data_IF_605222985449
#
_entry.id   IF_605222985449
#
_cell.length_a   1.000
_cell.length_b   1.000
_cell.length_c   1.000
_cell.angle_alpha   90.00
_cell.angle_beta   90.00
_cell.angle_gamma   90.00
#
_symmetry.space_group_name_H-M   'P 1'
#
loop_
_entity.id
_entity.type
_entity.pdbx_description
1 polymer ?
#
# COMPACT_ATOMS: atom_id res chain seq x y z
N UNK A 1 -11.76 -19.68 2.88
CA UNK A 1 -10.80 -18.03 3.16
C UNK A 1 -9.87 -17.70 2.10
N UNK A 2 -10.24 -17.04 1.19
CA UNK A 2 -9.29 -16.17 0.00
C UNK A 2 -8.34 -15.98 0.97
N UNK A 3 -6.97 -16.18 0.30
CA UNK A 3 -5.35 -16.03 0.96
C UNK A 3 -5.03 -14.55 0.53
N UNK A 4 -4.04 -13.73 0.85
CA UNK A 4 -3.66 -12.82 0.47
C UNK A 4 -2.58 -12.00 0.62
N UNK A 5 -1.49 -12.03 -0.69
CA UNK A 5 -0.15 -11.20 -0.09
C UNK A 5 -0.13 -10.04 0.14
N UNK A 6 0.26 -9.07 0.62
CA UNK A 6 0.66 -7.76 0.42
C UNK A 6 2.26 -7.69 0.55
N UNK A 7 2.61 -7.08 -0.81
CA UNK A 7 3.97 -6.98 -1.08
C UNK A 7 4.52 -5.56 -1.29
N UNK A 8 5.45 -5.53 -0.56
CA UNK A 8 6.06 -4.54 -0.27
C UNK A 8 7.56 -4.01 1.12
N UNK A 9 7.58 -2.80 1.32
CA UNK A 9 8.73 -2.75 2.34
C UNK A 9 7.91 -2.25 3.58
N UNK A 10 8.41 -2.74 4.48
CA UNK A 10 7.92 -2.63 6.09
C UNK A 10 9.59 -1.86 6.82
N UNK A 11 9.52 -0.82 7.34
CA UNK A 11 10.46 -0.01 7.97
C UNK A 11 10.05 0.45 8.99
N UNK A 12 11.05 0.58 9.85
CA UNK A 12 11.43 1.65 11.27
C UNK A 12 10.97 2.66 10.96
N UNK A 13 9.85 3.00 11.51
CA UNK A 13 9.86 4.70 11.87
C UNK A 13 10.55 5.18 13.18
N UNK A 14 11.00 6.67 13.03
CA UNK A 14 11.54 7.21 14.51
C UNK A 14 10.89 8.93 14.61
N UNK A 15 9.57 8.25 15.63
CA UNK A 15 8.98 9.71 15.73
C UNK A 15 9.71 10.65 16.83
N UNK A 16 10.60 11.71 16.31
CA UNK A 16 11.54 12.25 17.33
C UNK A 16 10.86 13.91 17.48
N UNK A 17 11.01 13.43 19.38
CA UNK A 17 10.34 15.10 19.93
C UNK A 17 11.81 15.27 20.75
N UNK A 18 12.18 16.35 20.97
CA UNK A 18 13.73 16.53 21.25
C UNK A 18 14.47 15.88 21.67
N UNK A 19 15.37 15.52 22.58
CA UNK A 19 15.85 14.24 22.34
C UNK A 19 15.51 12.89 22.52
N UNK A 20 14.13 13.02 22.55
CA UNK A 20 13.47 11.29 22.91
C UNK A 20 12.95 10.95 21.54
N UNK A 21 13.24 9.56 20.95
CA UNK A 21 12.76 8.95 19.84
C UNK A 21 11.28 7.74 19.98
N UNK A 22 10.00 7.96 19.71
CA UNK A 22 9.21 6.77 19.54
C UNK A 22 9.80 6.06 18.25
N UNK A 23 9.43 4.62 18.67
CA UNK A 23 10.04 3.67 17.48
C UNK A 23 8.96 2.94 17.36
N UNK A 24 8.31 2.87 16.27
CA UNK A 24 7.45 2.04 15.32
C UNK A 24 7.82 1.56 14.14
N UNK A 25 6.61 0.91 13.57
CA UNK A 25 6.67 -0.17 12.10
C UNK A 25 5.63 0.75 11.40
N UNK A 26 6.22 1.26 10.20
CA UNK A 26 5.12 1.49 9.40
C UNK A 26 5.58 0.97 7.75
N UNK A 27 4.76 1.06 6.61
CA UNK A 27 5.00 1.28 5.48
C UNK A 27 3.27 0.91 4.57
N UNK A 28 3.65 1.27 3.69
CA UNK A 28 2.33 1.66 2.48
C UNK A 28 1.45 0.27 2.94
N UNK A 29 2.29 -0.50 1.73
CA UNK A 29 1.46 -2.03 1.89
C UNK A 29 1.43 -2.79 3.17
N UNK A 30 2.18 -2.33 4.29
CA UNK A 30 1.93 -3.27 5.42
C UNK A 30 0.59 -2.06 6.53
N UNK A 31 0.79 -1.10 5.97
CA UNK A 31 -0.62 -0.48 6.73
C UNK A 31 -1.89 -1.18 5.98
N UNK A 32 -1.67 -1.07 4.92
CA UNK A 32 -2.78 -1.70 3.92
C UNK A 32 -3.18 -2.70 4.73
N UNK A 33 -1.92 -3.70 4.91
CA UNK A 33 -2.54 -5.30 5.34
C UNK A 33 -2.54 -5.62 6.35
N UNK A 34 -2.59 -4.41 7.80
CA UNK A 34 -2.96 -4.49 9.06
C UNK A 34 -4.60 -4.55 8.98
N UNK A 35 -4.98 -3.15 8.35
CA UNK A 35 -6.48 -2.58 8.20
C UNK A 35 -7.40 -4.01 7.56
N UNK A 36 -6.48 -4.15 6.60
CA UNK A 36 -7.01 -5.59 6.04
C UNK A 36 -7.38 -6.84 6.76
N UNK A 37 -6.54 -7.39 7.29
CA UNK A 37 -6.71 -8.18 8.48
C UNK A 37 -7.51 -7.67 9.31
N UNK A 38 -7.84 -6.48 10.00
CA UNK A 38 -8.89 -5.63 10.92
C UNK A 38 -10.21 -6.03 10.12
N UNK A 39 -10.13 -5.73 9.05
CA UNK A 39 -11.71 -5.55 8.13
C UNK A 39 -12.28 -6.81 7.83
N UNK A 40 -11.14 -7.84 7.96
CA UNK A 40 -12.48 -8.86 7.78
C UNK A 40 -11.76 -10.48 8.44
N UNK A 41 -11.94 -11.14 9.41
CA UNK A 41 -11.62 -12.65 9.82
C UNK A 41 -11.74 -13.36 8.38
N UNK A 42 -12.24 -13.23 7.57
CA UNK A 42 -12.64 -14.42 6.40
C UNK A 42 -11.19 -14.29 5.83
N UNK A 43 -10.38 -13.43 5.28
CA UNK A 43 -9.20 -13.30 4.68
C UNK A 43 -7.81 -14.31 5.35
N UNK A 44 -7.45 -14.44 5.14
CA UNK A 44 -5.96 -15.10 5.31
C UNK A 44 -4.77 -13.74 4.52
N UNK A 45 -4.19 -12.86 5.60
CA UNK A 45 -2.90 -12.04 5.18
C UNK A 45 -2.04 -12.34 5.17
N UNK A 46 -1.11 -12.86 4.21
CA UNK A 46 0.74 -12.47 4.73
C UNK A 46 1.64 -11.79 3.61
N UNK A 47 2.30 -11.42 4.71
CA UNK A 47 3.83 -10.05 4.04
C UNK A 47 4.33 -10.90 3.33
N UNK A 48 5.04 -10.33 1.93
CA UNK A 48 5.96 -10.60 1.46
C UNK A 48 6.80 -9.50 1.22
N UNK A 49 7.90 -9.87 1.77
CA UNK A 49 9.47 -8.61 1.46
C UNK A 49 10.72 -9.55 2.02
N UNK A 50 11.86 -8.83 2.13
CA UNK A 50 12.96 -9.01 2.76
C UNK A 50 12.98 -8.32 3.86
N UNK A 51 13.52 -9.00 5.19
CA UNK A 51 14.10 -8.11 5.96
C UNK A 51 15.62 -8.79 6.47
N UNK A 52 16.23 -8.42 7.44
CA UNK A 52 17.40 -8.92 7.86
C UNK A 52 17.59 -9.86 8.77
N UNK A 53 18.73 -10.13 9.24
CA UNK A 53 19.10 -11.05 10.70
C UNK A 53 19.33 -10.38 11.60
N UNK A 54 18.60 -8.75 11.43
CA UNK A 54 19.49 -7.97 12.99
C UNK A 54 17.89 -8.07 14.08
N UNK A 55 17.92 -8.27 15.00
CA UNK A 55 16.94 -7.47 16.07
C UNK A 55 15.89 -6.48 15.62
N UNK A 56 16.61 -5.36 14.33
CA UNK A 56 15.42 -4.71 14.59
C UNK A 56 14.58 -5.58 13.06
N UNK A 57 14.91 -5.82 12.31
CA UNK A 57 14.07 -6.78 11.63
C UNK A 57 13.58 -7.61 12.36
N UNK A 58 14.08 -8.48 13.67
CA UNK A 58 12.61 -9.39 14.06
C UNK A 58 11.60 -8.36 14.63
N UNK A 59 11.83 -7.00 15.41
CA UNK A 59 10.93 -6.20 15.81
C UNK A 59 9.78 -5.94 14.95
N UNK A 60 10.02 -5.59 13.35
CA UNK A 60 8.75 -5.73 12.36
C UNK A 60 8.17 -7.57 11.98
N UNK A 61 9.05 -8.33 12.09
CA UNK A 61 8.49 -9.51 11.96
C UNK A 61 7.54 -9.86 13.33
N UNK A 62 7.89 -9.12 14.64
CA UNK A 62 7.03 -9.36 15.63
C UNK A 62 5.43 -8.72 15.09
N UNK A 63 5.62 -7.18 15.14
CA UNK A 63 4.52 -6.35 15.23
C UNK A 63 4.07 -6.86 14.05
N UNK A 64 4.30 -7.69 13.13
CA UNK A 64 3.49 -7.80 11.85
C UNK A 64 2.41 -9.54 12.38
N UNK A 65 3.24 -9.94 13.65
CA UNK A 65 2.57 -11.37 13.80
C UNK A 65 1.43 -10.95 14.76
N UNK A 66 2.18 -9.50 15.70
CA UNK A 66 0.72 -9.70 16.57
C UNK A 66 -0.64 -8.44 16.07
N UNK A 67 -0.41 -8.07 14.78
CA UNK A 67 -1.27 -7.61 13.82
C UNK A 67 -1.86 -9.02 13.37
N UNK A 68 -1.73 -9.78 13.69
CA UNK A 68 -2.46 -10.97 12.47
C UNK A 68 -2.45 -10.97 11.25
N UNK A 69 -0.46 -10.68 10.38
CA UNK A 69 -0.43 -10.77 9.76
C UNK A 69 0.99 -12.05 9.45
N UNK A 70 0.47 -13.04 8.36
CA UNK A 70 1.38 -14.13 7.72
C UNK A 70 2.60 -13.69 8.03
N UNK A 71 3.76 -14.23 8.74
CA UNK A 71 5.56 -13.48 7.89
C UNK A 71 6.05 -15.11 7.27
N UNK A 72 5.46 -15.79 7.31
CA UNK A 72 6.34 -17.19 6.69
C UNK A 72 6.77 -17.36 5.47
N UNK A 73 6.41 -16.01 4.44
CA UNK A 73 6.80 -15.87 3.61
C UNK A 73 8.10 -14.45 3.55
N UNK A 74 8.68 -14.03 4.75
CA UNK A 74 9.63 -13.12 4.79
C UNK A 74 10.64 -13.96 4.52
N UNK A 75 11.54 -13.29 3.71
CA UNK A 75 13.19 -13.90 3.39
C UNK A 75 13.58 -13.04 4.17
N UNK A 76 14.35 -13.64 4.94
CA UNK A 76 15.94 -13.27 6.08
C UNK A 76 17.19 -12.70 5.11
N UNK A 77 17.66 -11.86 5.03
CA UNK A 77 19.49 -11.84 3.98
C UNK A 77 19.94 -11.05 5.15
N UNK A 78 21.34 -12.17 5.29
CA UNK A 78 22.05 -12.05 5.72
C UNK A 78 22.73 -10.83 5.67
N UNK A 79 23.28 -10.19 7.32
CA UNK A 79 23.75 -8.72 7.07
C UNK A 79 23.49 -7.71 6.08
N UNK A 80 22.41 -7.82 5.84
CA UNK A 80 21.06 -6.94 5.61
C UNK A 80 20.15 -5.90 6.31
N UNK A 81 20.03 -4.91 6.26
CA UNK A 81 18.92 -4.37 7.41
C UNK A 81 17.43 -3.91 7.06
N UNK A 82 16.81 -2.97 7.62
CA UNK A 82 15.47 -2.94 6.85
C UNK A 82 15.57 -1.39 6.68
N UNK A 83 14.59 -1.09 6.06
CA UNK A 83 15.08 0.69 5.79
C UNK A 83 14.25 1.24 6.70
N UNK A 84 14.62 2.05 7.29
CA UNK A 84 14.23 3.62 8.30
C UNK A 84 13.92 4.46 7.64
N UNK A 85 13.30 5.68 8.54
CA UNK A 85 12.94 6.80 8.16
C UNK A 85 12.37 7.48 9.93
N UNK A 86 12.92 8.74 9.57
CA UNK A 86 13.05 9.43 10.78
C UNK A 86 11.32 10.63 10.81
N UNK A 87 10.75 10.86 11.02
CA UNK A 87 9.51 12.03 11.40
C UNK A 87 10.08 12.88 12.12
N UNK A 88 10.23 13.99 11.86
CA UNK A 88 10.89 15.39 12.78
C UNK A 88 9.82 16.32 12.40
N UNK A 89 9.13 16.88 14.02
CA UNK A 89 7.74 17.85 13.67
C UNK A 89 8.60 19.15 14.42
N UNK A 90 7.95 20.47 13.67
CA UNK A 90 8.71 21.88 14.06
C UNK A 90 7.91 22.32 15.23
N UNK A 91 8.11 22.88 15.70
CA UNK A 91 6.76 23.97 16.92
C UNK A 91 5.69 24.37 16.32
N UNK A 92 5.51 24.87 14.60
CA UNK A 92 4.74 25.17 14.16
C UNK A 92 3.51 23.99 13.96
N UNK A 93 3.96 22.70 13.89
CA UNK A 93 3.38 21.39 13.62
C UNK A 93 3.84 20.84 12.41
N UNK A 94 4.70 21.06 11.45
CA UNK A 94 4.93 20.91 10.05
C UNK A 94 6.05 20.00 10.12
N UNK A 95 5.66 18.54 9.43
CA UNK A 95 6.42 17.35 9.61
C UNK A 95 7.70 17.42 8.12
N UNK A 96 8.53 16.86 8.57
CA UNK A 96 9.52 16.51 7.65
C UNK A 96 10.28 15.37 8.14
N UNK A 97 10.53 14.52 6.99
CA UNK A 97 11.11 12.80 6.74
C UNK A 97 11.99 12.98 6.67
N UNK A 98 12.96 12.37 6.61
CA UNK A 98 13.92 11.50 6.56
C UNK A 98 14.53 10.48 6.40
N UNK A 99 14.60 9.69 5.32
CA UNK A 99 15.05 8.33 4.84
C UNK A 99 15.98 7.33 4.64
N UNK A 100 16.59 6.53 5.67
CA UNK A 100 17.67 5.58 5.49
C UNK A 100 17.25 4.05 4.56
N UNK A 101 16.71 4.41 3.54
CA UNK A 101 16.20 2.93 2.64
C UNK A 101 17.01 2.47 1.12
N UNK A 102 17.88 3.37 0.69
CA UNK A 102 18.18 3.04 -0.53
C UNK A 102 19.07 1.84 -0.54
N UNK A 103 19.35 0.72 0.58
CA UNK A 103 20.03 -0.35 0.66
C UNK A 103 19.05 -1.24 1.12
N UNK A 104 18.41 -0.94 1.53
CA UNK A 104 17.18 -1.81 2.81
C UNK A 104 16.65 -3.25 2.11
N UNK A 105 17.10 -4.36 2.53
CA UNK A 105 16.80 -5.76 2.54
C UNK A 105 15.36 -5.91 1.42
N UNK A 106 14.16 -4.67 2.39
CA UNK A 106 13.63 -5.14 0.95
C UNK A 106 13.68 -5.16 -0.49
N UNK A 107 14.66 -4.21 -1.20
CA UNK A 107 15.18 -3.72 -2.67
C UNK A 107 15.54 -5.27 -2.87
N UNK A 108 15.77 -6.45 -2.29
CA UNK A 108 16.34 -7.75 -2.86
C UNK A 108 15.12 -8.58 -3.04
N UNK A 109 14.07 -8.22 -2.74
CA UNK A 109 12.76 -8.93 -2.87
C UNK A 109 12.77 -9.54 -4.40
N UNK A 110 12.88 -10.49 -4.58
CA UNK A 110 12.28 -11.55 -5.87
C UNK A 110 13.67 -10.90 -6.71
N UNK A 111 14.98 -10.73 -6.19
CA UNK A 111 16.14 -10.88 -7.13
C UNK A 111 16.59 -11.75 -7.65
N UNK A 112 16.45 -12.93 -7.21
CA UNK A 112 16.50 -14.00 -8.43
C UNK A 112 15.90 -14.71 -8.72
N UNK A 113 14.48 -13.77 -9.11
CA UNK A 113 13.29 -13.90 -9.97
C UNK A 113 12.60 -15.51 -9.84
N UNK A 114 12.57 -16.08 -8.43
CA UNK A 114 11.67 -16.89 -7.88
C UNK A 114 10.33 -15.57 -7.49
N UNK A 115 9.02 -16.57 -7.85
CA UNK A 115 8.00 -16.35 -7.55
C UNK A 115 7.06 -17.46 -7.35
N UNK A 116 7.66 -18.35 -6.86
CA UNK A 116 6.87 -19.62 -6.48
C UNK A 116 5.80 -19.23 -4.99
N UNK A 117 6.82 -17.97 -4.01
CA UNK A 117 6.07 -17.76 -2.74
C UNK A 117 4.44 -17.21 -3.33
N UNK A 118 4.19 -16.92 -4.41
CA UNK A 118 2.66 -16.29 -5.08
C UNK A 118 1.94 -16.97 -5.18
N UNK A 119 2.48 -18.46 -6.23
CA UNK A 119 1.64 -19.52 -6.19
C UNK A 119 0.31 -19.94 -5.84
N UNK A 120 0.58 -19.89 -4.24
CA UNK A 120 -0.42 -20.20 -3.10
C UNK A 120 -1.72 -19.61 -3.12
N UNK A 121 -1.35 -18.22 -3.45
CA UNK A 121 -2.38 -16.89 -2.79
C UNK A 121 -3.49 -16.74 -4.40
N UNK A 122 -4.35 -16.67 -3.35
CA UNK A 122 -6.08 -15.96 -4.27
C UNK A 122 -5.71 -14.33 -4.98
N UNK A 123 -4.89 -13.77 -4.05
CA UNK A 123 -4.65 -11.99 -4.43
C UNK A 123 -3.50 -11.55 -4.32
N UNK A 124 -2.64 -10.37 -4.60
CA UNK A 124 -1.64 -10.38 -4.99
C UNK A 124 -2.19 -8.28 -4.62
N UNK A 125 -1.38 -7.88 -3.23
CA UNK A 125 -1.84 -6.29 -3.29
C UNK A 125 -0.15 -5.38 -3.35
N UNK A 126 0.02 -5.02 -4.37
CA UNK A 126 0.57 -3.84 -5.00
C UNK A 126 0.70 -3.03 -4.53
N UNK A 127 1.71 -1.51 -4.65
CA UNK A 127 1.72 -0.62 -4.83
C UNK A 127 2.79 0.12 -5.53
N UNK A 128 3.09 1.14 -5.80
CA UNK A 128 3.71 2.33 -6.80
C UNK A 128 5.22 2.09 -6.07
N UNK A 129 5.21 2.29 -4.34
CA UNK A 129 6.36 2.65 -4.04
C UNK A 129 6.75 0.86 -3.86
N UNK A 130 6.05 -0.20 -3.93
CA UNK A 130 6.28 -1.90 -4.18
C UNK A 130 7.22 -1.67 -5.31
N UNK A 131 6.35 -0.94 -6.45
CA UNK A 131 7.21 -1.01 -7.64
C UNK A 131 8.80 -0.29 -7.70
N UNK A 132 8.47 0.66 -7.40
CA UNK A 132 9.91 2.57 -6.68
C UNK A 132 11.22 1.30 -6.28
N UNK A 133 10.81 0.77 -5.61
CA UNK A 133 12.11 0.24 -4.68
C UNK A 133 12.64 -1.51 -4.99
N UNK A 134 11.63 -1.61 -5.94
CA UNK A 134 12.30 -3.18 -7.12
C UNK A 134 13.18 -2.66 -8.15
N UNK A 135 14.67 -3.49 -8.13
CA UNK A 135 15.30 -3.22 -9.26
C UNK A 135 14.57 -3.46 -10.76
N UNK A 136 14.16 -2.37 -11.92
CA UNK A 136 14.04 -2.49 -13.17
C UNK A 136 13.94 -3.57 -13.69
N UNK A 137 15.30 -5.16 -13.95
CA UNK A 137 14.56 -6.23 -14.20
C UNK A 137 13.76 -7.14 -13.43
N UNK A 138 13.45 -6.92 -11.91
CA UNK A 138 12.41 -7.94 -11.26
C UNK A 138 11.16 -6.89 -11.32
N UNK A 139 10.59 -5.63 -11.97
CA UNK A 139 9.85 -5.44 -12.02
C UNK A 139 9.00 -6.29 -13.45
N UNK A 140 9.81 -6.16 -14.31
CA UNK A 140 9.13 -6.42 -15.07
C UNK A 140 9.09 -8.15 -15.78
N UNK A 141 9.98 -8.75 -15.14
CA UNK A 141 9.86 -10.51 -14.70
C UNK A 141 8.54 -10.16 -13.63
N UNK A 142 8.13 -9.74 -12.81
CA UNK A 142 6.83 -9.86 -11.70
C UNK A 142 5.67 -9.41 -12.70
N UNK A 143 5.98 -8.38 -13.26
CA UNK A 143 4.70 -8.07 -14.48
C UNK A 143 4.74 -9.37 -15.48
N UNK A 144 5.69 -9.78 -16.02
CA UNK A 144 5.18 -11.10 -17.06
C UNK A 144 4.95 -11.81 -16.37
N UNK A 145 5.52 -12.64 -15.10
CA UNK A 145 4.74 -13.98 -14.63
C UNK A 145 3.71 -13.60 -14.02
N UNK A 146 3.11 -12.14 -13.40
CA UNK A 146 1.52 -11.64 -13.30
C UNK A 146 0.66 -11.97 -14.21
N UNK A 147 1.02 -12.01 -15.77
CA UNK A 147 0.40 -11.76 -16.75
C UNK A 147 0.18 -13.16 -17.25
N UNK A 148 1.26 -14.10 -16.82
CA UNK A 148 1.08 -16.05 -17.28
C UNK A 148 -0.45 -16.48 -15.88
N UNK A 149 -0.10 -15.76 -14.71
CA UNK A 149 -0.89 -16.13 -13.60
C UNK A 149 -2.78 -16.04 -13.72
N UNK A 150 -3.27 -16.84 -13.12
CA UNK A 150 -4.54 -16.62 -12.20
C UNK A 150 -4.62 -15.49 -10.97
N UNK A 151 -4.08 -15.57 -10.56
CA UNK A 151 -3.67 -14.76 -9.63
C UNK A 151 -4.35 -13.00 -9.71
N UNK A 152 -5.94 -13.01 -8.93
CA UNK A 152 -6.23 -11.80 -8.85
C UNK A 152 -5.32 -9.84 -8.14
N UNK A 153 -4.58 -9.43 -9.06
CA UNK A 153 -4.22 -8.62 -9.02
C UNK A 153 -4.75 -6.90 -8.72
N UNK A 154 -3.96 -7.14 -7.06
CA UNK A 154 -4.76 -5.38 -6.85
C UNK A 154 -3.63 -3.97 -7.12
N UNK A 155 -3.62 -3.36 -7.49
CA UNK A 155 -2.87 -2.49 -7.33
C UNK A 155 -2.94 -1.08 -7.28
N UNK A 156 -2.38 -0.19 -6.06
CA UNK A 156 -2.48 1.05 -5.47
C UNK A 156 -1.51 1.81 -6.57
N UNK A 157 -1.67 3.42 -6.96
CA UNK A 157 -1.01 4.11 -7.07
C UNK A 157 0.49 4.56 -6.22
N UNK A 158 0.41 4.85 -5.36
CA UNK A 158 1.15 5.36 -4.43
C UNK A 158 2.49 5.50 -4.69
N UNK A 159 2.01 6.97 -5.64
CA UNK A 159 3.14 7.34 -6.40
C UNK A 159 4.25 8.61 -5.53
N UNK A 160 5.38 7.82 -5.85
CA UNK A 160 6.92 8.88 -4.86
C UNK A 160 7.60 9.15 -5.73
N UNK A 161 7.87 10.67 -6.31
CA UNK A 161 8.42 10.93 -7.14
C UNK A 161 10.06 10.05 -7.08
N UNK A 162 10.39 10.89 -5.69
CA UNK A 162 11.74 10.58 -5.29
C UNK A 162 12.53 9.02 -5.50
N UNK A 163 11.60 8.10 -5.30
CA UNK A 163 12.08 6.65 -5.26
C UNK A 163 12.22 6.40 -6.52
N UNK A 164 11.67 6.65 -8.24
CA UNK A 164 11.71 6.73 -9.05
C UNK A 164 13.17 6.56 -9.99
N UNK A 165 14.17 6.08 -10.41
CA UNK A 165 14.91 6.34 -11.61
C UNK A 165 14.74 7.65 -12.13
N UNK A 166 13.70 7.64 -12.51
CA UNK A 166 12.96 8.73 -13.72
C UNK A 166 11.52 8.72 -13.51
N UNK A 167 11.16 9.56 -14.53
CA UNK A 167 9.38 9.97 -14.97
C UNK A 167 8.84 8.70 -15.56
N UNK A 168 9.72 8.73 -16.94
CA UNK A 168 9.15 7.82 -18.08
C UNK A 168 9.26 6.27 -17.44
N UNK A 169 10.33 6.02 -16.44
CA UNK A 169 10.24 4.48 -16.58
C UNK A 169 8.57 4.80 -15.01
N UNK A 170 8.74 5.09 -14.24
CA UNK A 170 7.49 5.52 -13.61
C UNK A 170 6.37 5.40 -14.16
N UNK A 171 6.12 6.08 -15.29
CA UNK A 171 4.90 6.44 -16.44
C UNK A 171 4.61 5.08 -17.09
N UNK A 172 5.76 4.17 -17.55
CA UNK A 172 5.46 3.08 -18.21
C UNK A 172 4.97 1.94 -17.46
N UNK A 173 5.97 1.84 -16.37
CA UNK A 173 5.50 0.61 -14.87
C UNK A 173 4.23 0.93 -14.82
N UNK A 174 3.95 1.97 -14.16
CA UNK A 174 2.88 2.51 -13.75
C UNK A 174 1.48 2.30 -14.89
N UNK A 175 1.49 2.28 -16.35
CA UNK A 175 0.69 1.58 -17.19
C UNK A 175 0.44 0.55 -17.17
N UNK A 176 1.36 -0.21 -16.77
CA UNK A 176 2.04 -1.54 -17.41
C UNK A 176 0.65 -2.12 -16.58
N UNK A 177 1.14 -2.11 -15.06
CA UNK A 177 0.44 -2.52 -13.77
C UNK A 177 -0.73 -2.22 -14.00
N UNK A 178 -1.50 -1.02 -14.36
CA UNK A 178 -2.98 -0.71 -14.41
C UNK A 178 -3.30 -2.06 -15.60
N UNK A 179 -2.89 -1.90 -16.81
CA UNK A 179 -3.50 -2.77 -18.03
C UNK A 179 -3.82 -4.30 -16.98
N UNK A 180 -2.82 -4.77 -15.86
CA UNK A 180 -2.76 -5.62 -15.27
C UNK A 180 -3.57 -6.36 -14.33
N UNK A 181 -3.87 -5.00 -13.99
CA UNK A 181 -5.01 -4.79 -12.29
C UNK A 181 -6.55 -5.39 -12.59
N UNK A 182 -6.80 -5.88 -11.71
CA UNK A 182 -8.13 -6.70 -11.34
C UNK A 182 -8.96 -6.17 -10.68
N UNK A 183 -8.25 -5.03 -10.07
CA UNK A 183 -8.81 -4.58 -8.61
C UNK A 183 -7.76 -2.62 -8.83
N UNK A 184 -8.08 -2.15 -9.45
CA UNK A 184 -7.28 -0.66 -9.72
C UNK A 184 -7.95 0.23 -8.08
N UNK A 185 -7.15 0.47 -7.53
CA UNK A 185 -6.80 1.71 -6.33
C UNK A 185 -6.05 3.16 -6.59
N UNK A 186 -6.50 3.29 -7.98
CA UNK A 186 -5.70 4.94 -8.01
C UNK A 186 -6.10 5.75 -6.92
N UNK A 187 -5.07 6.69 -6.73
CA UNK A 187 -5.52 7.81 -5.91
C UNK A 187 -4.87 9.24 -6.98
N UNK A 188 -6.19 10.33 -6.82
CA UNK A 188 -6.42 10.74 -7.87
C UNK A 188 -4.86 11.91 -7.81
N UNK A 189 -4.76 12.64 -7.06
CA UNK A 189 -3.87 13.65 -6.69
C UNK A 189 -2.07 13.01 -7.72
N UNK A 190 -2.14 11.21 -7.34
CA UNK A 190 -0.88 10.71 -7.55
C UNK A 190 -0.91 10.52 -9.32
N UNK A 191 -1.62 10.17 -9.56
CA UNK A 191 -2.21 9.97 -10.94
C UNK A 191 -1.87 11.59 -11.65
N UNK A 192 -2.48 12.49 -11.13
CA UNK A 192 -2.24 13.24 -12.09
C UNK A 192 -0.78 14.06 -11.85
N UNK A 193 -0.26 13.97 -10.75
CA UNK A 193 1.27 13.59 -10.97
C UNK A 193 2.07 13.09 -11.59
N UNK A 194 1.80 12.01 -11.55
CA UNK A 194 2.65 11.07 -12.43
C UNK A 194 2.88 11.24 -14.08
N UNK A 195 1.07 11.81 -14.80
CA UNK A 195 1.06 11.55 -16.15
C UNK A 195 0.55 12.84 -16.05
N UNK A 196 0.86 14.14 -15.82
CA UNK A 196 0.42 15.11 -15.90
C UNK A 196 -0.83 15.45 -17.02
N UNK A 197 -1.96 14.98 -16.17
CA UNK A 197 -3.67 15.00 -16.35
C UNK A 197 -4.25 15.60 -15.85
N UNK A 198 -5.15 16.20 -15.89
CA UNK A 198 -6.30 16.77 -14.68
C UNK A 198 -7.12 15.96 -13.76
N UNK A 199 -7.73 16.20 -13.29
CA UNK A 199 -8.79 15.61 -12.31
C UNK A 199 -9.73 14.51 -13.34
N UNK A 200 -10.19 15.71 -14.43
CA UNK A 200 -11.06 15.42 -14.99
C UNK A 200 -10.42 14.35 -16.53
N UNK A 201 -9.44 14.22 -16.85
CA UNK A 201 -8.47 12.90 -17.45
C UNK A 201 -8.02 11.82 -17.20
N UNK A 202 -7.36 11.88 -15.52
CA UNK A 202 -7.83 11.22 -14.27
C UNK A 202 -9.15 9.80 -14.32
N UNK A 203 -10.18 11.05 -13.89
CA UNK A 203 -11.47 10.17 -14.08
C UNK A 203 -11.93 9.60 -15.01
N UNK A 204 -11.88 10.39 -16.52
CA UNK A 204 -12.07 9.44 -17.61
C UNK A 204 -11.74 8.19 -17.61
N UNK A 205 -9.95 8.68 -17.80
CA UNK A 205 -9.11 7.51 -18.21
C UNK A 205 -9.17 6.10 -17.19
N UNK A 206 -9.90 6.33 -15.76
CA UNK A 206 -10.24 5.04 -14.80
C UNK A 206 -11.37 4.04 -15.33
N UNK A 207 -12.31 5.39 -15.33
CA UNK A 207 -14.02 4.99 -15.44
C UNK A 207 -13.79 4.37 -17.09
N UNK A 208 -13.78 4.58 -18.10
CA UNK A 208 -13.13 3.86 -19.19
C UNK A 208 -12.47 2.03 -19.15
N UNK A 209 -11.28 2.17 -18.54
CA UNK A 209 -10.78 1.35 -18.41
C UNK A 209 -10.61 0.19 -16.97
N UNK A 210 -10.93 0.44 -16.21
CA UNK A 210 -11.13 -0.48 -14.84
C UNK A 210 -11.73 -1.52 -14.67
N UNK A 211 -12.10 -2.31 -14.79
CA UNK A 211 -13.17 -3.21 -14.34
C UNK A 211 -13.85 -3.25 -12.80
N UNK A 212 -13.03 -3.20 -12.06
CA UNK A 212 -13.13 -3.23 -10.72
C UNK A 212 -12.38 -2.03 -9.82
N UNK A 213 -12.77 -1.33 -8.97
CA UNK A 213 -11.43 -0.47 -7.43
C UNK A 213 -12.61 0.68 -7.44
N UNK A 214 -11.65 1.96 -6.91
CA UNK A 214 -12.14 2.81 -6.01
C UNK A 214 -11.00 3.96 -6.58
N UNK A 215 -11.53 4.73 -7.37
CA UNK A 215 -10.62 5.87 -7.63
C UNK A 215 -10.65 7.05 -6.16
N UNK A 216 -9.92 7.40 -5.15
CA UNK A 216 -9.20 7.91 -4.09
C UNK A 216 -9.64 9.42 -4.83
N UNK A 217 -10.31 10.09 -4.09
CA UNK A 217 -10.22 11.66 -4.40
C UNK A 217 -10.30 12.47 -3.15
N UNK A 218 -9.63 12.08 -1.99
CA UNK A 218 -9.47 12.98 -0.69
C UNK A 218 -11.12 13.20 -0.32
N UNK A 219 -11.52 14.46 0.33
CA UNK A 219 -12.33 14.62 0.93
C UNK A 219 -13.51 14.23 -0.06
N UNK A 220 -13.74 14.31 -1.14
CA UNK A 220 -14.63 14.38 -2.29
C UNK A 220 -15.37 12.80 -1.83
N UNK A 221 -14.80 12.14 -1.43
CA UNK A 221 -14.98 10.38 -1.51
C UNK A 221 -14.60 9.35 -2.61
N UNK A 222 -15.13 8.47 -2.19
CA UNK A 222 -14.61 7.39 -3.44
C UNK A 222 -15.52 7.26 -4.65
N UNK A 223 -14.50 7.03 -5.88
CA UNK A 223 -15.35 7.06 -7.00
C UNK A 223 -15.23 5.75 -7.44
N UNK A 224 -16.72 5.00 -7.56
CA UNK A 224 -16.39 3.39 -8.27
C UNK A 224 -15.88 3.56 -9.36
N UNK A 225 -15.23 2.29 -9.39
CA UNK A 225 -14.74 1.96 -11.11
C UNK A 225 -15.46 0.36 -11.05
N UNK A 226 -15.68 0.37 -12.22
CA UNK A 226 -16.16 -0.45 -12.57
C UNK A 226 -18.04 -1.29 -12.54
N UNK A 227 -18.40 -0.54 -11.48
CA UNK A 227 -19.85 -0.57 -11.03
C UNK A 227 -20.32 0.59 -11.22
N UNK A 228 -21.56 1.08 -11.38
CA UNK A 228 -21.98 2.32 -10.87
C UNK A 228 -22.71 2.37 -9.96
N UNK A 229 -22.02 3.21 -8.83
CA UNK A 229 -22.46 3.65 -7.12
C UNK A 229 -22.97 4.80 -7.05
N UNK A 230 -24.51 5.22 -6.60
CA UNK A 230 -24.21 6.29 -6.01
C UNK A 230 -24.65 6.27 -4.74
N UNK A 231 -23.26 6.86 -3.93
CA UNK A 231 -23.63 7.30 -2.57
C UNK A 231 -22.87 8.72 -2.31
N UNK A 232 -23.40 9.01 -1.65
CA UNK A 232 -22.89 10.14 -0.53
C UNK A 232 -21.52 10.02 0.56
N UNK A 233 -20.72 10.66 0.61
CA UNK A 233 -19.60 10.44 1.61
C UNK A 233 -19.08 11.39 2.50
N UNK A 234 -19.48 11.58 3.62
CA UNK A 234 -19.27 12.53 4.53
C UNK A 234 -17.57 12.91 5.01
N UNK A 235 -17.57 14.03 5.20
CA UNK A 235 -16.26 14.72 5.54
C UNK A 235 -15.69 13.68 6.80
N UNK A 236 -14.34 14.04 7.26
CA UNK A 236 -13.89 13.85 8.53
C UNK A 236 -14.50 14.83 9.51
N UNK A 237 -14.91 14.48 10.39
CA UNK A 237 -14.88 15.88 11.25
C UNK A 237 -14.57 17.37 11.83
N UNK A 238 -12.54 16.39 11.95
CA UNK A 238 -11.45 16.95 12.18
C UNK A 238 -10.81 16.18 11.69
N UNK A 239 -9.86 16.64 10.87
CA UNK A 239 -8.41 16.18 10.73
C UNK A 239 -7.10 16.26 11.43
N UNK A 240 -6.56 15.42 11.80
CA UNK A 240 -5.72 15.45 12.93
C UNK A 240 -4.14 15.18 12.29
N UNK A 241 -4.28 14.01 11.10
CA UNK A 241 -3.37 13.36 10.81
C UNK A 241 -3.93 12.52 9.43
N UNK A 242 -2.97 13.19 8.23
CA UNK A 242 -3.89 12.07 6.91
C UNK A 242 -2.83 10.87 6.63
N UNK A 243 -2.05 10.79 7.32
CA UNK A 243 -0.59 9.01 6.80
C UNK A 243 -1.85 8.37 6.94
N UNK A 244 -1.35 7.15 5.78
CA UNK A 244 -2.56 6.31 5.82
C UNK A 244 -3.89 6.54 5.82
N UNK A 245 -4.00 7.42 5.41
CA UNK A 245 -5.79 7.36 5.24
C UNK A 245 -5.65 6.39 3.63
N UNK A 246 -5.09 6.77 2.57
CA UNK A 246 -4.90 5.73 1.61
C UNK A 246 -4.79 4.85 1.76
N UNK A 247 -4.23 3.88 2.73
CA UNK A 247 -3.74 2.72 2.95
C UNK A 247 -5.03 2.17 3.91
N UNK A 248 -5.81 2.96 4.80
CA UNK A 248 -6.66 2.26 5.10
C UNK A 248 -7.82 1.80 4.51
N UNK A 249 -8.21 3.09 3.25
CA UNK A 249 -9.32 3.29 2.70
C UNK A 249 -9.27 1.63 1.36
N UNK A 250 -7.96 1.63 1.25
CA UNK A 250 -7.76 0.18 0.82
C UNK A 250 -7.62 -1.01 1.40
N UNK A 251 -7.35 -1.38 3.29
CA UNK A 251 -7.55 -2.10 3.79
C UNK A 251 -9.24 -2.49 3.86
N UNK A 252 -10.06 -1.49 4.30
CA UNK A 252 -11.55 -1.23 4.21
C UNK A 252 -12.14 -2.05 3.41
N UNK A 253 -12.11 -0.93 2.20
CA UNK A 253 -12.26 -1.62 0.92
C UNK A 253 -12.64 -3.04 0.49
N UNK A 254 -10.84 -3.25 0.73
CA UNK A 254 -10.41 -4.78 -0.11
C UNK A 254 -11.14 -5.95 1.02
N UNK A 255 -10.90 -5.20 2.17
CA UNK A 255 -11.60 -6.50 3.54
C UNK A 255 -13.07 -6.46 3.12
N UNK A 256 -14.10 -5.23 2.62
CA UNK A 256 -15.23 -5.80 2.41
C UNK A 256 -15.47 -6.82 1.06
N UNK A 257 -14.94 -5.78 -0.05
CA UNK A 257 -14.95 -6.71 -1.10
C UNK A 257 -14.36 -7.95 -1.54
N UNK A 258 -13.49 -8.32 -0.79
CA UNK A 258 -13.35 -9.84 -1.07
C UNK A 258 -13.82 -10.79 0.01
N UNK A 259 -14.15 -10.03 0.41
CA UNK A 259 -15.65 -11.13 1.67
C UNK A 259 -16.73 -11.27 0.51
N UNK A 260 -16.46 -10.75 -0.57
CA UNK A 260 -18.25 -11.37 -1.42
C UNK A 260 -18.88 -9.87 -0.82
N UNK A 261 -18.68 -9.08 -0.57
CA UNK A 261 -19.73 -7.65 -0.41
C UNK A 261 -19.59 -6.93 -1.55
N UNK A 262 -21.13 -5.95 -1.30
CA UNK A 262 -21.41 -4.95 -2.70
C UNK A 262 -20.37 -4.34 -2.80
N UNK A 263 -19.81 -4.30 -4.03
CA UNK A 263 -18.99 -2.89 -4.37
C UNK A 263 -19.53 -1.45 -3.73
N UNK A 264 -20.82 -0.70 -3.55
CA UNK A 264 -20.86 -0.08 -2.51
C UNK A 264 -21.36 -0.18 -1.09
N UNK A 265 -21.17 -1.17 -0.21
CA UNK A 265 -20.24 -1.40 0.63
C UNK A 265 -19.09 -1.40 1.24
N UNK A 266 -18.39 -2.54 -0.01
CA UNK A 266 -16.50 -1.70 0.07
C UNK A 266 -16.34 -0.24 0.39
N UNK A 267 -16.99 0.49 -0.97
CA UNK A 267 -17.12 1.81 -1.09
C UNK A 267 -16.83 2.61 0.49
N UNK A 268 -18.05 2.04 1.11
CA UNK A 268 -18.06 3.20 2.39
C UNK A 268 -17.32 2.45 3.36
N UNK A 269 -17.18 1.35 3.21
CA UNK A 269 -16.29 0.73 4.40
C UNK A 269 -14.87 1.62 4.58
N UNK A 270 -14.23 1.08 3.18
CA UNK A 270 -13.20 2.08 2.60
C UNK A 270 -13.15 3.72 3.08
N UNK A 271 -14.41 3.96 3.06
CA UNK A 271 -14.40 5.81 3.30
C UNK A 271 -14.59 5.94 5.04
N UNK A 272 -15.17 4.47 5.42
CA UNK A 272 -15.72 4.97 6.80
C UNK A 272 -14.00 5.01 8.00
N UNK A 273 -13.41 3.72 7.45
CA UNK A 273 -12.05 3.74 7.90
C UNK A 273 -11.05 4.74 7.88
N UNK A 274 -11.30 4.99 6.60
CA UNK A 274 -10.30 6.38 6.09
C UNK A 274 -10.50 7.32 6.90
N UNK A 275 -11.48 7.96 7.32
CA UNK A 275 -12.29 9.00 7.84
C UNK A 275 -12.04 8.70 9.42
N UNK A 276 -11.67 7.66 10.18
CA UNK A 276 -11.94 6.92 11.46
C UNK A 276 -10.25 7.47 11.56
N UNK A 277 -9.37 6.74 10.50
CA UNK A 277 -7.84 7.11 10.64
C UNK A 277 -7.49 8.42 10.92
N UNK A 278 -7.87 9.90 10.18
CA UNK A 278 -7.61 10.68 9.64
C UNK A 278 -8.14 11.62 10.82
N UNK A 279 -8.50 11.03 11.88
CA UNK A 279 -8.92 12.11 13.39
C UNK A 279 -8.02 11.65 14.65
N UNK A 280 -7.21 10.38 14.04
CA UNK A 280 -6.02 10.57 15.22
C UNK A 280 -4.74 10.68 14.41
N UNK A 281 -3.53 10.40 15.37
CA UNK A 281 -1.94 10.33 15.05
C UNK A 281 -1.90 8.89 14.60
N UNK A 282 -0.94 9.04 13.53
CA UNK A 282 0.10 8.04 13.07
C UNK A 282 -0.64 7.15 12.04
N UNK A 283 0.32 6.26 11.42
CA UNK A 283 -0.65 5.11 10.58
C UNK A 283 -1.24 4.23 11.17
N UNK A 284 -1.09 3.47 11.71
CA UNK A 284 -1.96 2.72 12.72
C UNK A 284 -2.46 3.04 13.66
N UNK A 285 -3.75 3.07 14.17
CA UNK A 285 -4.60 3.42 14.98
C UNK A 285 -4.76 2.19 16.21
N UNK A 286 -5.44 2.17 17.10
CA UNK A 286 -5.62 1.46 18.32
C UNK A 286 -6.88 0.78 17.64
N UNK A 287 -6.87 -0.46 17.97
CA UNK A 287 -8.25 -1.48 17.56
C UNK A 287 -9.30 -0.59 18.65
#
# INVERSE_FOLDING_TARGET
MKRVACIGEAMIELSLTGQNAQVGVAGDTLNTAIYLCRSSRELTVDYITCLGDDPISDRISDFMSDNGIGTSQIKRILGASPGLYAITTTVEGERSFTYWRSNSAARQLFADGDFSALENYDAVYLSGISMAILPHSVRLRLLEWLNQSLIEVIYDSNYRPNLWENIEDAKKITSAFWRRADIALPSIDDEMLLFDETAVEVTARFSANATTGALKRGEQGPLSLGAEVHQTYSSAPKVVDTTAAGDSFNGGYLGSLLSGNSQADALMEGHNLAMCVVQHRGAIIPE
#
